data_IF_849991384456
#
_entry.id   IF_849991384456
#
_cell.length_a   1.000
_cell.length_b   1.000
_cell.length_c   1.000
_cell.angle_alpha   90.00
_cell.angle_beta   90.00
_cell.angle_gamma   90.00
#
_symmetry.space_group_name_H-M   'P 1'
#
loop_
_entity.id
_entity.type
_entity.pdbx_description
1 polymer ?
#
# COMPACT_ATOMS: atom_id res chain seq x y z
N UNK A 1 -12.14 -32.96 -16.15
CA UNK A 1 -11.86 -32.00 -14.59
C UNK A 1 -12.06 -30.73 -14.76
N UNK A 2 -13.13 -30.41 -14.02
CA UNK A 2 -13.30 -28.41 -14.24
C UNK A 2 -12.51 -28.31 -13.40
N UNK A 3 -11.90 -27.26 -13.53
CA UNK A 3 -10.85 -26.44 -12.94
C UNK A 3 -11.23 -26.03 -11.58
N UNK A 4 -10.74 -26.24 -10.43
CA UNK A 4 -11.42 -25.86 -9.05
C UNK A 4 -10.47 -24.60 -8.44
N UNK A 5 -10.48 -23.49 -9.28
CA UNK A 5 -10.27 -22.48 -8.93
C UNK A 5 -9.91 -21.40 -9.88
N UNK A 6 -11.06 -20.47 -10.46
CA UNK A 6 -10.53 -19.56 -11.27
C UNK A 6 -9.97 -18.31 -10.73
N UNK A 7 -8.68 -18.27 -10.56
CA UNK A 7 -8.40 -16.74 -9.97
C UNK A 7 -8.78 -15.81 -10.69
N UNK A 8 -9.56 -14.79 -9.72
CA UNK A 8 -10.05 -13.75 -10.61
C UNK A 8 -9.48 -12.22 -9.56
N UNK A 9 -8.67 -11.36 -10.63
CA UNK A 9 -7.73 -10.72 -10.10
C UNK A 9 -8.45 -9.46 -10.02
N UNK A 10 -8.62 -8.45 -8.85
CA UNK A 10 -9.31 -7.38 -8.83
C UNK A 10 -8.27 -6.21 -8.11
N UNK A 11 -8.42 -5.09 -8.59
CA UNK A 11 -7.90 -3.74 -8.79
C UNK A 11 -8.59 -3.37 -7.73
N UNK A 12 -8.08 -2.42 -6.11
CA UNK A 12 -8.33 -1.57 -5.81
C UNK A 12 -7.52 -0.31 -5.19
N UNK A 13 -8.26 0.79 -5.59
CA UNK A 13 -7.41 2.24 -5.06
C UNK A 13 -8.37 3.02 -4.05
N UNK A 14 -7.13 2.91 -3.06
CA UNK A 14 -7.70 3.99 -1.75
C UNK A 14 -6.98 5.41 -2.40
N UNK A 15 -7.64 6.28 -2.26
CA UNK A 15 -7.17 7.94 -2.40
C UNK A 15 -7.49 8.59 -1.06
N UNK A 16 -5.89 8.85 -0.37
CA UNK A 16 -6.01 10.01 0.41
C UNK A 16 -6.67 11.05 0.63
N UNK A 17 -7.90 11.21 0.86
CA UNK A 17 -8.56 12.69 1.11
C UNK A 17 -8.30 13.69 1.71
N UNK A 18 -7.26 14.16 1.12
CA UNK A 18 -6.69 15.50 1.66
C UNK A 18 -7.87 17.06 1.13
N UNK A 19 -8.26 17.25 2.40
CA UNK A 19 -8.92 18.51 2.37
C UNK A 19 -8.22 19.89 1.40
N UNK A 20 -8.71 19.19 0.27
CA UNK A 20 -7.39 20.70 -0.49
C UNK A 20 -8.44 22.23 -0.29
N UNK A 21 -8.24 23.20 0.43
CA UNK A 21 -8.45 24.56 0.34
C UNK A 21 -8.86 25.31 -0.73
N UNK A 22 -9.69 25.42 -1.38
CA UNK A 22 -10.31 26.01 -2.48
C UNK A 22 -11.45 26.79 -1.95
N UNK A 23 -10.78 28.13 -1.36
CA UNK A 23 -11.83 29.23 -0.98
C UNK A 23 -12.67 28.83 0.97
N UNK A 24 -12.03 29.79 1.38
CA UNK A 24 -12.60 29.94 2.85
C UNK A 24 -11.04 29.51 4.26
N UNK A 25 -11.01 30.36 4.40
CA UNK A 25 -10.14 30.79 6.36
C UNK A 25 -9.06 29.45 6.59
N UNK A 26 -7.77 29.36 6.08
CA UNK A 26 -6.81 28.60 6.26
C UNK A 26 -6.99 28.37 7.78
N UNK A 27 -7.00 28.89 8.53
CA UNK A 27 -5.77 28.76 10.30
C UNK A 27 -7.13 28.08 11.20
N UNK A 28 -8.18 28.60 10.98
CA UNK A 28 -9.76 28.42 12.22
C UNK A 28 -9.90 26.72 11.52
N UNK A 29 -10.04 26.21 10.41
CA UNK A 29 -10.66 25.43 9.75
C UNK A 29 -10.06 24.01 9.84
N UNK A 30 -8.15 24.32 9.43
CA UNK A 30 -7.46 23.05 9.62
C UNK A 30 -7.05 23.12 11.43
N UNK A 31 -6.98 23.81 11.96
CA UNK A 31 -7.02 23.46 13.92
C UNK A 31 -8.77 23.00 14.32
N UNK A 32 -9.84 23.35 13.28
CA UNK A 32 -10.87 22.37 13.50
C UNK A 32 -10.63 21.28 13.31
N UNK A 33 -10.53 20.85 12.27
CA UNK A 33 -10.06 19.39 11.74
C UNK A 33 -9.20 18.36 12.58
N UNK A 34 -8.26 18.93 12.30
CA UNK A 34 -7.44 18.18 13.32
C UNK A 34 -7.94 17.87 14.95
N UNK A 35 -8.23 19.27 15.06
CA UNK A 35 -9.09 19.17 16.58
C UNK A 35 -10.28 17.99 16.53
N UNK A 36 -11.11 18.26 15.32
CA UNK A 36 -12.31 17.35 15.12
C UNK A 36 -12.04 15.71 15.05
N UNK A 37 -10.90 15.53 14.44
CA UNK A 37 -10.35 14.39 14.02
C UNK A 37 -10.06 13.87 15.29
N UNK A 38 -8.83 14.70 16.51
CA UNK A 38 -8.47 13.76 17.48
C UNK A 38 -9.10 14.09 18.43
N UNK A 39 -10.66 14.98 18.55
CA UNK A 39 -11.62 15.09 19.63
C UNK A 39 -12.44 14.24 18.55
N UNK A 40 -12.94 13.49 17.78
CA UNK A 40 -13.50 12.14 17.26
C UNK A 40 -12.67 11.01 18.01
N UNK A 41 -11.40 11.18 17.57
CA UNK A 41 -10.66 9.48 18.81
C UNK A 41 -10.64 9.84 20.13
N UNK A 42 -10.77 11.39 20.75
CA UNK A 42 -10.83 11.30 21.93
C UNK A 42 -12.14 11.60 22.34
N UNK A 43 -13.24 11.52 22.00
CA UNK A 43 -14.81 11.51 22.25
C UNK A 43 -15.10 10.12 21.93
N UNK A 44 -14.88 9.69 21.07
CA UNK A 44 -15.29 7.84 21.06
C UNK A 44 -14.29 7.57 22.25
N UNK A 45 -13.21 7.81 23.01
CA UNK A 45 -12.67 7.24 23.83
C UNK A 45 -13.98 7.78 25.02
N UNK A 46 -14.36 9.06 24.96
CA UNK A 46 -15.03 9.61 26.51
C UNK A 46 -16.51 10.12 26.36
N UNK A 47 -17.00 9.27 25.58
CA UNK A 47 -18.80 9.79 25.41
C UNK A 47 -19.83 8.46 25.67
N UNK A 48 -19.66 8.19 27.00
CA UNK A 48 -20.69 7.50 27.55
C UNK A 48 -21.70 6.21 26.91
N UNK A 49 -20.72 5.38 26.28
CA UNK A 49 -20.72 3.98 26.61
C UNK A 49 -20.07 3.05 26.10
N UNK A 50 -19.10 2.14 26.91
CA UNK A 50 -17.35 2.27 26.48
C UNK A 50 -17.83 0.74 24.74
N UNK A 51 -18.93 0.24 24.57
CA UNK A 51 -19.58 -0.26 23.46
C UNK A 51 -19.47 0.32 22.17
N UNK A 52 -19.65 1.56 22.08
CA UNK A 52 -20.22 2.49 20.89
C UNK A 52 -19.27 3.69 20.78
N UNK A 53 -18.71 3.63 18.90
CA UNK A 53 -18.03 4.35 18.29
C UNK A 53 -19.26 5.65 17.60
N UNK A 54 -19.08 6.37 17.90
CA UNK A 54 -20.17 8.03 17.71
C UNK A 54 -19.25 9.13 16.62
N UNK A 55 -19.86 8.81 15.16
CA UNK A 55 -19.52 9.59 13.95
C UNK A 55 -19.99 10.48 13.67
N UNK A 56 -19.81 12.06 13.46
CA UNK A 56 -20.35 13.76 13.54
C UNK A 56 -20.88 13.21 11.82
N UNK A 57 -22.41 12.98 11.88
CA UNK A 57 -22.82 13.19 10.52
C UNK A 57 -22.30 14.01 9.38
N UNK A 58 -22.21 15.21 9.80
CA UNK A 58 -21.91 16.24 8.49
C UNK A 58 -20.18 16.16 8.69
N UNK A 59 -19.32 15.32 9.23
CA UNK A 59 -17.77 14.76 8.93
C UNK A 59 -18.30 13.63 7.68
N UNK A 60 -18.83 12.51 8.17
CA UNK A 60 -19.60 11.68 6.96
C UNK A 60 -19.83 12.62 5.51
N UNK A 61 -21.03 13.09 5.71
CA UNK A 61 -21.48 13.97 4.88
C UNK A 61 -20.55 14.60 4.05
N UNK A 62 -19.54 15.25 4.40
CA UNK A 62 -18.55 16.17 4.07
C UNK A 62 -17.55 15.28 3.15
N UNK A 63 -16.74 14.00 3.88
CA UNK A 63 -16.13 12.80 2.86
C UNK A 63 -17.07 12.50 1.80
N UNK A 64 -18.32 11.91 1.90
CA UNK A 64 -19.42 11.45 0.95
C UNK A 64 -18.93 12.53 -0.31
N UNK A 65 -19.29 13.88 -0.16
CA UNK A 65 -18.95 14.87 -1.16
C UNK A 65 -17.89 14.57 -2.03
N UNK A 66 -16.71 14.76 -0.90
CA UNK A 66 -15.33 14.94 -1.54
C UNK A 66 -15.12 13.65 -2.55
N UNK A 67 -15.52 11.53 -1.40
CA UNK A 67 -15.26 11.13 -2.78
C UNK A 67 -16.27 11.32 -3.95
N UNK A 68 -17.50 12.07 -4.11
CA UNK A 68 -18.09 11.74 -5.22
C UNK A 68 -17.78 12.57 -6.29
N UNK A 69 -17.07 13.73 -5.77
CA UNK A 69 -16.10 14.45 -6.59
C UNK A 69 -14.87 14.00 -7.28
N UNK A 70 -14.49 13.19 -6.69
CA UNK A 70 -13.47 12.38 -7.00
C UNK A 70 -13.35 11.16 -8.06
N UNK A 71 -14.15 10.54 -7.52
CA UNK A 71 -15.21 9.88 -8.15
C UNK A 71 -15.32 10.21 -10.01
N UNK A 72 -16.08 11.51 -9.67
CA UNK A 72 -16.81 11.91 -11.41
C UNK A 72 -15.42 12.44 -12.33
N UNK A 73 -14.42 12.63 -11.60
CA UNK A 73 -13.37 12.80 -12.11
C UNK A 73 -12.53 11.49 -12.23
N UNK A 74 -12.49 10.24 -11.91
CA UNK A 74 -12.03 9.61 -12.29
C UNK A 74 -12.67 8.60 -13.43
N UNK A 75 -14.35 8.42 -13.00
CA UNK A 75 -15.16 7.74 -14.01
C UNK A 75 -15.48 7.97 -15.52
N UNK A 76 -14.36 9.56 -15.99
CA UNK A 76 -14.47 10.19 -17.28
C UNK A 76 -13.02 9.54 -18.16
N UNK A 77 -12.56 9.12 -16.94
CA UNK A 77 -11.11 8.28 -17.72
C UNK A 77 -10.78 6.63 -16.96
N UNK A 78 -11.40 6.38 -16.93
CA UNK A 78 -11.44 4.84 -15.94
C UNK A 78 -13.02 4.62 -15.77
N UNK A 79 -12.54 3.07 -15.90
CA UNK A 79 -14.03 2.18 -15.69
C UNK A 79 -14.02 1.43 -14.31
N UNK A 80 -14.59 2.38 -13.19
CA UNK A 80 -14.20 2.59 -11.68
C UNK A 80 -15.47 2.29 -11.21
N UNK A 81 -15.48 1.45 -10.10
CA UNK A 81 -16.69 1.98 -9.64
C UNK A 81 -16.36 2.04 -7.77
N UNK A 82 -17.13 2.86 -6.93
CA UNK A 82 -17.51 3.05 -5.57
C UNK A 82 -17.46 1.83 -4.61
N UNK A 83 -16.31 1.59 -3.88
CA UNK A 83 -16.26 0.41 -3.42
C UNK A 83 -17.89 0.67 -1.69
N UNK A 84 -18.39 -0.23 -1.34
CA UNK A 84 -18.94 -0.41 -0.38
C UNK A 84 -18.51 -1.38 0.93
N UNK A 85 -19.58 -1.23 1.96
CA UNK A 85 -19.57 -1.82 3.36
C UNK A 85 -18.69 -3.53 3.14
N UNK A 86 -19.56 -4.34 1.98
CA UNK A 86 -19.16 -5.61 1.31
C UNK A 86 -17.27 -5.41 1.15
N UNK A 87 -17.16 -4.33 0.19
CA UNK A 87 -15.61 -4.48 -0.37
C UNK A 87 -14.54 -4.56 0.86
N UNK A 88 -14.98 -3.47 1.96
CA UNK A 88 -14.09 -3.34 2.98
C UNK A 88 -14.04 -4.37 3.93
N UNK A 89 -15.28 -4.87 4.15
CA UNK A 89 -15.31 -6.22 5.04
C UNK A 89 -14.14 -7.65 4.57
N UNK A 90 -15.02 -7.40 3.01
CA UNK A 90 -14.29 -8.82 2.31
C UNK A 90 -12.44 -8.36 2.59
N UNK A 91 -11.93 -7.69 1.89
CA UNK A 91 -10.84 -6.92 1.75
C UNK A 91 -9.70 -7.29 3.23
N UNK A 92 -10.33 -6.80 4.36
CA UNK A 92 -10.05 -6.97 5.50
C UNK A 92 -10.08 -8.62 6.20
N UNK A 93 -11.25 -9.27 6.23
CA UNK A 93 -10.98 -10.55 6.16
C UNK A 93 -10.18 -11.74 5.28
N UNK A 94 -10.13 -11.06 4.29
CA UNK A 94 -9.33 -11.92 3.19
C UNK A 94 -7.95 -11.92 3.77
N UNK A 95 -7.15 -10.37 4.09
CA UNK A 95 -6.11 -9.88 4.69
C UNK A 95 -5.72 -10.82 6.18
N UNK A 96 -6.87 -10.91 6.55
CA UNK A 96 -7.02 -12.18 8.07
C UNK A 96 -7.19 -13.10 7.59
N UNK A 97 -7.25 -13.84 6.77
CA UNK A 97 -6.68 -15.48 6.41
C UNK A 97 -7.97 -16.10 6.28
N UNK A 98 -9.36 -15.32 6.34
CA UNK A 98 -10.49 -15.81 5.98
C UNK A 98 -10.90 -16.33 4.67
N UNK A 99 -11.66 -17.57 4.67
CA UNK A 99 -11.72 -18.62 3.36
C UNK A 99 -12.83 -18.84 2.96
N UNK A 100 -13.38 -19.22 2.25
CA UNK A 100 -14.55 -19.75 1.88
C UNK A 100 -15.95 -19.22 0.96
N UNK A 101 -15.48 -18.19 1.31
CA UNK A 101 -17.07 -17.08 0.66
C UNK A 101 -16.01 -16.36 -0.78
N UNK A 102 -16.72 -16.35 -1.66
CA UNK A 102 -16.36 -15.75 -2.99
C UNK A 102 -16.75 -14.04 -2.62
N UNK A 103 -15.98 -13.29 -3.82
CA UNK A 103 -16.13 -11.60 -3.20
C UNK A 103 -17.40 -11.23 -3.54
N UNK A 104 -18.06 -11.57 -4.81
CA UNK A 104 -19.34 -11.39 -5.05
C UNK A 104 -20.34 -11.56 -4.21
N UNK A 105 -20.38 -12.10 -3.55
CA UNK A 105 -21.55 -13.29 -2.74
C UNK A 105 -21.65 -12.79 -0.95
N UNK A 106 -19.78 -12.09 -1.44
CA UNK A 106 -19.30 -11.81 0.25
C UNK A 106 -20.43 -10.79 1.17
N UNK A 107 -20.84 -10.80 2.09
CA UNK A 107 -21.80 -9.96 2.76
C UNK A 107 -21.27 -9.37 4.08
N UNK A 108 -21.06 -7.99 4.30
CA UNK A 108 -20.49 -7.66 5.94
C UNK A 108 -21.55 -7.42 6.59
N UNK A 109 -21.58 -7.86 7.85
CA UNK A 109 -22.81 -7.76 8.80
C UNK A 109 -22.27 -5.87 9.60
N UNK A 110 -22.36 -4.98 9.31
CA UNK A 110 -22.31 -3.54 9.93
C UNK A 110 -23.46 -2.82 10.39
N UNK A 111 -24.02 -3.31 11.96
CA UNK A 111 -25.41 -2.53 11.67
C UNK A 111 -24.42 -1.11 12.70
N UNK A 112 -25.66 -0.42 12.00
CA UNK A 112 -25.54 1.32 11.91
C UNK A 112 -26.55 2.06 12.67
N UNK A 113 -26.86 2.46 14.05
CA UNK A 113 -27.72 3.19 14.23
C UNK A 113 -27.30 4.94 14.24
N UNK A 114 -28.29 5.44 12.90
CA UNK A 114 -28.10 6.69 12.20
C UNK A 114 -29.32 7.54 13.36
N UNK A 115 -28.79 8.53 14.45
CA UNK A 115 -28.93 9.96 14.97
C UNK A 115 -29.30 10.90 14.18
N UNK A 116 -29.72 11.68 15.01
CA UNK A 116 -29.99 13.48 13.93
C UNK A 116 -28.95 14.02 13.69
N UNK A 117 -27.99 14.13 14.44
CA UNK A 117 -26.14 14.28 14.44
C UNK A 117 -24.93 13.65 14.15
N UNK A 118 -25.27 12.65 14.20
CA UNK A 118 -24.39 11.55 14.96
C UNK A 118 -24.20 10.29 14.20
N UNK A 119 -23.56 9.29 13.65
CA UNK A 119 -24.15 7.74 13.98
C UNK A 119 -22.95 6.66 14.53
N UNK A 120 -24.09 6.10 15.08
CA UNK A 120 -23.46 4.92 15.92
C UNK A 120 -22.97 4.05 15.76
N UNK A 121 -21.80 2.90 15.72
CA UNK A 121 -21.31 1.67 15.23
C UNK A 121 -20.62 1.26 16.37
N UNK A 122 -21.18 0.04 16.82
CA UNK A 122 -21.02 -0.87 17.92
C UNK A 122 -19.18 -1.10 18.11
N UNK A 123 -18.43 -0.86 18.95
CA UNK A 123 -16.76 -1.44 18.95
C UNK A 123 -16.30 -2.15 18.52
N UNK A 124 -17.47 -3.56 19.16
CA UNK A 124 -17.84 -4.59 18.64
C UNK A 124 -17.31 -5.09 17.29
N UNK A 125 -18.08 -4.16 16.56
CA UNK A 125 -18.41 -4.77 14.96
C UNK A 125 -17.25 -3.85 14.35
N UNK A 126 -16.58 -3.00 15.05
CA UNK A 126 -15.22 -2.75 13.79
C UNK A 126 -14.11 -3.41 14.27
N UNK A 127 -13.91 -4.22 15.31
CA UNK A 127 -12.97 -5.08 15.61
C UNK A 127 -13.22 -6.17 14.96
N UNK A 128 -14.42 -6.85 14.72
CA UNK A 128 -15.12 -8.11 14.42
C UNK A 128 -13.88 -8.94 13.13
N UNK A 129 -13.46 -8.24 12.15
CA UNK A 129 -12.99 -8.41 10.85
C UNK A 129 -11.52 -9.35 11.24
N UNK A 130 -11.07 -8.88 12.68
CA UNK A 130 -9.83 -9.27 13.03
C UNK A 130 -9.26 -10.41 14.05
N UNK A 131 -10.63 -11.11 14.21
CA UNK A 131 -10.79 -12.33 14.79
C UNK A 131 -9.94 -13.62 14.70
N UNK A 132 -8.74 -13.39 14.84
CA UNK A 132 -7.42 -14.33 14.68
C UNK A 132 -6.67 -14.05 16.11
N UNK A 133 -5.76 -15.24 15.86
CA UNK A 133 -4.74 -15.27 16.62
C UNK A 133 -3.01 -14.95 15.48
N UNK A 134 -2.51 -14.15 15.57
CA UNK A 134 -1.07 -13.75 14.72
C UNK A 134 -0.26 -14.54 15.34
N UNK A 135 0.02 -15.12 15.01
CA UNK A 135 2.03 -15.69 15.53
C UNK A 135 2.93 -15.24 14.88
N UNK A 136 3.92 -14.50 15.01
CA UNK A 136 4.56 -13.45 13.99
C UNK A 136 6.14 -14.36 14.22
N UNK A 137 6.13 -15.39 13.29
CA UNK A 137 7.61 -16.16 12.87
C UNK A 137 8.54 -15.59 12.45
N UNK A 138 10.00 -16.00 12.28
CA UNK A 138 11.05 -14.80 11.49
C UNK A 138 10.91 -15.03 10.14
N UNK A 139 9.87 -15.88 9.43
CA UNK A 139 10.14 -15.08 7.88
C UNK A 139 8.34 -15.45 7.56
N UNK A 140 7.50 -15.40 8.35
CA UNK A 140 6.02 -15.41 8.31
C UNK A 140 4.93 -15.44 9.15
N UNK A 141 4.17 -15.06 8.97
CA UNK A 141 2.90 -15.35 10.13
C UNK A 141 2.11 -16.38 9.83
N UNK A 142 1.92 -16.77 11.23
CA UNK A 142 0.99 -18.30 11.36
C UNK A 142 -0.21 -17.47 11.66
N UNK A 143 -1.24 -17.41 10.56
CA UNK A 143 -2.58 -17.37 11.63
C UNK A 143 -3.90 -18.02 11.51
N UNK A 144 -4.12 -17.55 12.70
CA UNK A 144 -5.37 -18.70 12.79
C UNK A 144 -7.03 -18.76 13.28
N UNK A 145 -7.57 -19.07 13.11
CA UNK A 145 -8.88 -19.31 13.52
C UNK A 145 -9.37 -20.36 14.03
N UNK A 146 -10.59 -20.24 14.56
CA UNK A 146 -11.32 -21.29 15.12
C UNK A 146 -11.37 -22.52 14.51
N UNK A 147 -11.60 -22.25 12.98
CA UNK A 147 -11.76 -23.50 12.00
C UNK A 147 -10.60 -23.85 11.21
N UNK A 148 -10.01 -23.23 11.01
CA UNK A 148 -8.71 -22.78 10.14
C UNK A 148 -7.35 -21.85 10.68
N UNK A 149 -5.93 -22.86 9.78
CA UNK A 149 -4.83 -22.07 9.66
C UNK A 149 -4.73 -21.88 8.55
N UNK A 150 -3.94 -20.31 8.04
CA UNK A 150 -3.23 -20.21 6.88
C UNK A 150 -1.82 -19.63 7.41
N UNK A 151 -0.45 -19.52 6.54
CA UNK A 151 0.75 -19.52 6.83
C UNK A 151 0.46 -17.98 6.00
N UNK A 152 1.08 -16.96 6.06
CA UNK A 152 1.70 -15.93 4.91
C UNK A 152 2.69 -15.07 5.22
N UNK A 153 3.60 -14.99 4.08
CA UNK A 153 4.61 -14.32 4.11
C UNK A 153 4.82 -12.83 3.23
N UNK A 154 5.58 -12.19 3.64
CA UNK A 154 5.73 -10.60 3.13
C UNK A 154 6.78 -10.60 2.09
N UNK A 155 6.91 -10.11 0.89
CA UNK A 155 8.28 -9.55 0.50
C UNK A 155 8.19 -8.12 0.23
N UNK A 156 9.29 -7.45 0.08
CA UNK A 156 9.44 -5.76 -0.45
C UNK A 156 10.22 -5.80 -1.49
N UNK A 157 10.25 -4.70 -2.19
CA UNK A 157 11.11 -4.41 -3.79
C UNK A 157 12.91 -4.15 -2.64
N UNK A 158 13.60 -4.64 -2.77
CA UNK A 158 14.89 -4.63 -2.37
C UNK A 158 15.47 -3.77 -3.37
N UNK A 159 15.75 -4.05 -4.90
CA UNK A 159 16.03 -2.93 -5.63
C UNK A 159 15.70 -3.14 -6.95
N UNK A 160 15.75 -2.93 -8.02
CA UNK A 160 15.04 -2.71 -9.35
C UNK A 160 16.60 -2.74 -9.75
N UNK A 161 16.57 -3.63 -11.26
CA UNK A 161 17.91 -3.48 -11.96
C UNK A 161 17.45 -3.64 -13.22
N UNK A 162 17.09 -2.42 -13.47
CA UNK A 162 16.86 -2.15 -14.80
C UNK A 162 15.98 -1.06 -15.02
N UNK A 163 15.47 -0.66 -16.59
CA UNK A 163 14.41 0.14 -16.77
C UNK A 163 13.31 -0.74 -17.17
N UNK A 164 12.09 -0.34 -16.44
CA UNK A 164 10.85 -0.66 -16.67
C UNK A 164 10.06 0.35 -17.52
N UNK A 165 10.24 -0.08 -18.57
CA UNK A 165 9.43 0.63 -19.38
C UNK A 165 8.14 0.55 -19.96
N UNK A 166 7.06 1.08 -19.84
CA UNK A 166 6.13 0.84 -20.66
C UNK A 166 6.12 1.37 -22.32
N UNK A 167 5.17 -0.14 -23.35
CA UNK A 167 4.88 -0.82 -22.81
C UNK A 167 6.07 -2.03 -23.00
N UNK A 168 5.25 -3.92 -22.42
CA UNK A 168 6.17 -4.98 -22.40
C UNK A 168 6.75 -5.15 -20.84
N UNK A 169 6.41 -4.01 -19.41
CA UNK A 169 6.77 -4.50 -18.43
C UNK A 169 5.68 -4.67 -17.54
N UNK A 170 4.65 -5.02 -18.04
CA UNK A 170 2.77 -5.05 -17.49
C UNK A 170 3.33 -6.53 -16.46
N UNK A 171 3.53 -5.79 -15.13
CA UNK A 171 3.90 -7.12 -13.92
C UNK A 171 2.57 -7.57 -13.97
N UNK A 172 1.45 -6.64 -13.54
CA UNK A 172 0.19 -7.73 -12.92
C UNK A 172 -0.34 -8.55 -13.94
N UNK A 173 -0.35 -8.05 -15.02
CA UNK A 173 -0.44 -9.30 -16.61
C UNK A 173 0.17 -10.23 -16.58
N UNK A 174 1.27 -10.23 -15.70
CA UNK A 174 2.33 -11.23 -16.13
C UNK A 174 2.03 -12.12 -15.05
N UNK A 175 1.74 -11.36 -13.91
CA UNK A 175 1.82 -12.29 -12.50
C UNK A 175 0.29 -12.94 -12.53
N UNK A 176 -0.84 -12.37 -13.28
CA UNK A 176 -2.23 -13.27 -13.41
C UNK A 176 -1.88 -14.89 -14.81
N UNK A 177 -0.83 -14.89 -15.38
CA UNK A 177 -0.65 -15.89 -16.18
C UNK A 177 0.44 -17.07 -15.44
N UNK A 178 1.16 -16.04 -14.73
CA UNK A 178 2.51 -16.98 -14.25
C UNK A 178 1.82 -17.91 -12.94
N UNK A 179 0.96 -17.51 -11.99
CA UNK A 179 0.73 -18.25 -10.68
C UNK A 179 -0.64 -18.82 -10.90
N UNK A 180 -0.36 -20.16 -10.38
CA UNK A 180 -1.42 -21.14 -9.98
C UNK A 180 -1.99 -20.81 -8.89
N UNK A 181 -1.50 -19.63 -7.97
CA UNK A 181 -2.25 -19.41 -6.46
C UNK A 181 -2.15 -17.91 -6.76
N UNK A 182 -3.50 -17.48 -5.61
CA UNK A 182 -3.76 -16.08 -5.37
C UNK A 182 -2.47 -15.63 -4.92
N UNK A 183 -2.18 -14.72 -5.15
CA UNK A 183 -1.20 -13.39 -4.60
C UNK A 183 -1.73 -11.77 -4.73
N UNK A 184 -1.65 -11.39 -3.07
CA UNK A 184 -1.88 -9.75 -2.93
C UNK A 184 -0.34 -8.80 -3.07
N UNK A 185 -0.95 -7.63 -3.80
CA UNK A 185 0.23 -6.67 -3.72
C UNK A 185 -0.67 -5.46 -3.11
N UNK A 186 0.36 -4.94 -2.04
CA UNK A 186 0.02 -3.93 -1.50
C UNK A 186 0.82 -2.28 -1.81
N UNK A 187 0.52 -1.46 -2.15
CA UNK A 187 0.86 -0.37 -2.80
C UNK A 187 0.50 0.86 -2.26
N UNK A 188 1.85 1.50 -2.10
CA UNK A 188 1.83 2.89 -1.04
C UNK A 188 2.58 3.99 -1.92
N UNK A 189 1.34 4.97 -2.20
CA UNK A 189 2.16 5.75 -3.41
C UNK A 189 2.29 7.47 -2.63
N UNK A 190 3.27 7.97 -2.42
CA UNK A 190 3.16 9.25 -2.15
C UNK A 190 3.86 10.27 -2.79
N UNK A 191 3.35 11.29 -3.35
CA UNK A 191 4.05 12.43 -4.61
C UNK A 191 4.93 13.19 -3.58
N UNK A 192 6.32 12.86 -4.71
CA UNK A 192 7.26 14.08 -4.26
C UNK A 192 7.77 14.71 -5.04
N UNK A 193 6.73 16.25 -4.98
CA UNK A 193 6.84 17.56 -5.84
C UNK A 193 8.51 17.43 -6.30
N UNK A 194 8.35 17.75 -7.94
CA UNK A 194 9.80 18.31 -8.24
C UNK A 194 10.84 19.02 -7.47
N UNK A 195 10.63 19.87 -6.82
CA UNK A 195 11.16 21.04 -6.24
C UNK A 195 11.90 20.46 -4.82
N UNK A 196 11.23 19.40 -4.26
CA UNK A 196 11.41 18.17 -3.07
C UNK A 196 12.43 17.47 -3.57
N UNK A 197 11.87 16.29 -4.68
CA UNK A 197 12.85 15.57 -5.60
C UNK A 197 14.18 16.10 -5.61
N UNK A 198 14.41 17.21 -6.49
CA UNK A 198 15.54 17.46 -6.61
C UNK A 198 16.36 18.14 -5.61
N UNK A 199 16.06 18.92 -4.32
CA UNK A 199 16.39 19.08 -3.57
C UNK A 199 16.82 17.56 -2.48
N UNK A 200 16.22 16.39 -2.55
CA UNK A 200 16.46 14.92 -1.97
C UNK A 200 17.78 14.59 -3.00
N UNK A 201 17.37 14.60 -4.03
CA UNK A 201 19.11 14.04 -4.75
C UNK A 201 20.34 14.45 -4.91
N UNK A 202 19.85 15.86 -4.75
CA UNK A 202 21.08 16.63 -4.59
C UNK A 202 21.56 16.46 -3.28
N UNK A 203 21.18 16.57 -2.22
CA UNK A 203 21.40 16.41 -1.07
C UNK A 203 21.99 14.75 -0.97
N UNK A 204 21.56 13.81 -1.78
CA UNK A 204 22.54 12.82 -1.70
C UNK A 204 23.92 12.52 -2.50
N UNK A 205 23.44 13.23 -3.46
CA UNK A 205 24.85 13.62 -4.52
C UNK A 205 26.11 14.25 -3.20
N UNK A 206 25.61 14.94 -3.36
CA UNK A 206 26.64 15.77 -1.97
C UNK A 206 26.96 14.39 -0.55
N UNK A 207 25.97 14.15 -0.43
CA UNK A 207 26.69 12.74 0.71
C UNK A 207 27.74 11.65 0.26
N UNK A 208 27.43 11.36 -1.06
CA UNK A 208 28.53 10.27 -2.08
C UNK A 208 29.35 10.98 -2.52
N UNK A 209 29.14 12.27 -2.94
CA UNK A 209 30.93 12.94 -3.04
C UNK A 209 31.74 13.15 -1.76
N UNK A 210 30.86 13.54 -0.77
CA UNK A 210 31.87 13.28 1.05
C UNK A 210 32.45 12.16 1.23
N UNK A 211 31.55 11.07 1.20
CA UNK A 211 31.99 9.71 1.06
C UNK A 211 33.45 9.64 0.14
N UNK A 212 33.47 10.25 -1.42
CA UNK A 212 34.06 9.56 -1.93
C UNK A 212 35.57 10.65 -1.93
N UNK A 213 35.31 11.58 -1.54
CA UNK A 213 36.47 12.54 -0.68
C UNK A 213 37.02 11.76 0.40
N UNK A 214 36.27 11.45 1.26
CA UNK A 214 37.05 10.58 2.16
C UNK A 214 37.66 9.25 1.69
N UNK A 215 36.90 8.83 1.34
CA UNK A 215 37.80 7.69 0.19
C UNK A 215 39.16 7.73 -0.15
N UNK A 216 39.16 8.75 -0.76
CA UNK A 216 40.06 9.76 -1.37
C UNK A 216 41.56 9.84 -0.20
N UNK A 217 40.51 10.47 0.70
CA UNK A 217 41.61 11.52 1.65
C UNK A 217 42.19 10.32 2.55
N UNK A 218 41.25 9.28 2.93
CA UNK A 218 42.30 7.98 3.60
C UNK A 218 42.67 6.81 2.68
N UNK A 219 43.15 7.25 1.71
CA UNK A 219 44.09 6.40 0.76
C UNK A 219 43.37 5.19 0.25
N UNK A 220 42.18 4.78 0.43
CA UNK A 220 41.17 3.66 -0.15
C UNK A 220 40.82 3.95 -1.12
N UNK A 221 40.89 3.12 -2.18
CA UNK A 221 40.01 3.26 -3.77
C UNK A 221 38.51 3.81 -3.02
N UNK A 222 38.17 4.51 -3.99
CA UNK A 222 36.40 4.95 -3.98
C UNK A 222 35.83 3.38 -4.46
N UNK A 223 35.06 3.01 -3.93
CA UNK A 223 34.23 1.33 -4.20
C UNK A 223 34.04 1.99 -5.02
N UNK A 224 33.41 1.04 -6.53
CA UNK A 224 32.89 1.51 -7.38
C UNK A 224 31.56 1.68 -7.38
N UNK A 225 30.84 1.04 -6.59
CA UNK A 225 29.68 1.30 -6.19
C UNK A 225 29.52 2.61 -6.11
N UNK A 226 30.34 3.37 -5.29
CA UNK A 226 29.58 4.65 -5.07
C UNK A 226 29.94 6.24 -6.61
N UNK A 227 31.00 5.38 -7.44
CA UNK A 227 30.93 5.81 -8.63
C UNK A 227 29.41 5.85 -9.68
N UNK A 228 29.42 4.97 -9.59
CA UNK A 228 28.05 4.67 -10.15
C UNK A 228 26.73 4.82 -9.73
N UNK A 229 26.66 4.88 -8.23
CA UNK A 229 25.91 5.98 -7.82
C UNK A 229 25.71 7.56 -7.64
N UNK A 230 27.00 8.10 -7.74
CA UNK A 230 27.06 9.07 -8.71
C UNK A 230 26.58 9.43 -9.81
N UNK A 231 27.09 8.85 -10.56
CA UNK A 231 26.14 8.58 -12.45
C UNK A 231 25.02 8.60 -12.42
N UNK A 232 24.09 7.48 -11.60
CA UNK A 232 23.08 7.41 -11.47
C UNK A 232 22.53 8.65 -10.95
N UNK A 233 22.88 9.39 -10.03
CA UNK A 233 22.39 10.52 -9.09
C UNK A 233 22.43 11.49 -10.08
N UNK A 234 23.07 11.75 -11.31
CA UNK A 234 23.61 12.77 -12.19
C UNK A 234 22.34 12.56 -13.29
N UNK A 235 22.07 11.52 -13.73
CA UNK A 235 21.19 11.47 -14.75
C UNK A 235 19.62 11.55 -14.10
N UNK A 236 19.36 11.59 -12.80
CA UNK A 236 18.32 11.47 -11.98
C UNK A 236 18.31 12.87 -12.00
N UNK A 237 19.10 13.96 -11.48
CA UNK A 237 19.06 14.86 -11.10
C UNK A 237 18.88 15.93 -13.06
N UNK A 238 19.58 15.34 -13.74
CA UNK A 238 19.16 15.90 -15.20
C UNK A 238 17.98 15.73 -15.70
N UNK A 239 17.45 14.21 -15.40
CA UNK A 239 16.05 14.12 -15.85
C UNK A 239 15.08 14.70 -15.38
N UNK A 240 14.70 15.15 -14.40
CA UNK A 240 14.00 15.84 -13.46
C UNK A 240 13.91 17.38 -13.76
N UNK A 241 15.17 18.07 -14.07
CA UNK A 241 15.49 19.27 -14.55
C UNK A 241 14.58 19.32 -16.26
N UNK A 242 15.02 18.68 -16.74
CA UNK A 242 14.37 18.31 -17.83
C UNK A 242 12.73 18.10 -18.27
N UNK A 243 12.51 17.08 -17.27
CA UNK A 243 11.18 16.60 -17.43
C UNK A 243 10.32 17.33 -16.58
N UNK A 244 10.72 18.37 -15.46
CA UNK A 244 9.79 18.91 -14.73
C UNK A 244 8.80 17.96 -13.58
N UNK A 245 9.09 16.87 -13.83
CA UNK A 245 7.74 15.77 -13.04
C UNK A 245 8.04 15.29 -12.21
N UNK A 246 6.73 15.18 -11.02
CA UNK A 246 7.38 14.45 -9.81
C UNK A 246 7.58 13.16 -9.82
N UNK A 247 8.49 12.86 -8.43
CA UNK A 247 8.83 11.41 -8.45
C UNK A 247 7.89 10.97 -7.35
N UNK A 248 7.67 9.68 -7.40
CA UNK A 248 6.61 9.14 -6.12
C UNK A 248 7.54 7.82 -5.22
N UNK A 249 7.47 8.18 -4.19
CA UNK A 249 7.68 7.22 -2.80
C UNK A 249 6.78 6.15 -3.40
N UNK A 250 7.24 5.09 -3.40
CA UNK A 250 6.60 3.46 -3.48
C UNK A 250 6.87 2.96 -2.39
N UNK A 251 5.96 2.52 -1.60
CA UNK A 251 5.93 0.97 -1.06
C UNK A 251 5.55 -0.30 -1.72
N UNK A 252 5.78 -0.84 -2.05
CA UNK A 252 5.71 -2.15 -2.60
C UNK A 252 5.96 -3.41 -1.94
N UNK A 253 4.69 -4.28 -1.72
CA UNK A 253 4.77 -4.72 -0.68
C UNK A 253 4.24 -6.36 -1.22
N UNK A 254 4.63 -7.64 -1.22
CA UNK A 254 3.77 -9.16 -1.84
C UNK A 254 3.52 -9.38 -1.00
N UNK A 255 2.51 -10.30 -0.70
CA UNK A 255 1.76 -11.35 0.37
C UNK A 255 1.40 -12.37 -0.25
N UNK A 256 1.95 -13.47 0.16
CA UNK A 256 1.82 -14.43 -0.45
C UNK A 256 1.09 -15.39 0.92
N UNK A 257 0.11 -16.22 0.19
CA UNK A 257 -0.48 -17.40 1.91
C UNK A 257 -0.60 -19.00 1.04
N UNK A 258 -0.54 -19.73 2.55
CA UNK A 258 -0.79 -21.18 1.34
C UNK A 258 -1.61 -21.46 3.20
N UNK A 259 -1.87 -22.66 2.61
CA UNK A 259 -2.19 -23.88 3.70
C UNK A 259 -0.94 -24.86 4.78
N UNK A 260 -0.17 -24.82 3.74
CA UNK A 260 1.15 -25.57 5.05
C UNK A 260 2.11 -24.23 4.78
N UNK A 261 3.22 -24.63 5.80
CA UNK A 261 4.74 -24.07 5.94
C UNK A 261 5.33 -24.57 4.16
N UNK A 262 5.64 -25.67 3.80
CA UNK A 262 5.85 -26.47 3.00
C UNK A 262 5.32 -25.60 1.68
N UNK A 263 4.24 -25.88 1.24
CA UNK A 263 3.55 -24.96 -0.06
C UNK A 263 3.81 -23.17 0.28
N UNK A 264 3.91 -22.81 1.45
CA UNK A 264 4.49 -21.43 1.55
C UNK A 264 5.60 -21.22 0.81
N UNK A 265 6.51 -21.99 1.21
CA UNK A 265 7.82 -22.16 0.62
C UNK A 265 8.46 -21.95 -0.63
N UNK A 266 7.25 -23.34 -1.15
CA UNK A 266 7.55 -23.18 -2.69
C UNK A 266 6.62 -22.17 -3.29
N UNK A 267 5.27 -21.73 -2.78
CA UNK A 267 5.14 -19.91 -3.61
C UNK A 267 5.38 -19.21 -3.29
N UNK A 268 6.30 -19.09 -2.15
CA UNK A 268 7.28 -17.84 -2.08
C UNK A 268 8.70 -17.96 -2.86
N UNK A 269 9.41 -19.07 -3.18
CA UNK A 269 10.72 -19.57 -4.29
C UNK A 269 9.61 -19.10 -5.43
N UNK A 270 8.58 -19.91 -5.97
CA UNK A 270 8.48 -19.41 -6.90
C UNK A 270 7.79 -17.52 -7.44
N UNK A 271 7.19 -17.08 -6.45
CA UNK A 271 7.53 -15.46 -6.46
C UNK A 271 9.03 -14.74 -6.77
N UNK A 272 9.38 -15.23 -5.52
CA UNK A 272 10.46 -14.96 -5.93
C UNK A 272 11.46 -14.64 -7.17
N UNK A 273 11.40 -16.02 -7.90
CA UNK A 273 12.20 -16.35 -9.25
C UNK A 273 11.53 -15.61 -9.93
N UNK A 274 10.05 -15.77 -10.18
CA UNK A 274 9.42 -14.61 -11.22
C UNK A 274 9.57 -13.38 -11.17
N UNK A 275 10.20 -11.98 -10.00
CA UNK A 275 10.23 -11.18 -9.92
C UNK A 275 11.79 -10.95 -10.47
N UNK A 276 12.63 -11.83 -9.99
CA UNK A 276 14.26 -11.89 -10.48
C UNK A 276 13.98 -12.21 -11.70
N UNK A 277 13.67 -12.35 -12.58
CA UNK A 277 13.40 -12.53 -13.92
C UNK A 277 12.91 -11.42 -14.80
N UNK A 278 12.05 -10.21 -13.94
CA UNK A 278 11.88 -8.98 -13.86
C UNK A 278 12.62 -8.24 -13.78
N UNK A 279 14.29 -8.38 -13.49
CA UNK A 279 14.93 -8.09 -12.77
C UNK A 279 14.94 -6.96 -11.61
N UNK A 280 13.70 -7.57 -10.45
CA UNK A 280 13.08 -6.87 -9.47
C UNK A 280 13.66 -7.82 -8.50
N UNK A 281 14.71 -7.59 -7.53
CA UNK A 281 14.74 -8.06 -6.24
C UNK A 281 13.71 -8.11 -5.65
N UNK A 282 13.41 -9.26 -4.41
CA UNK A 282 12.48 -9.54 -3.75
C UNK A 282 13.70 -9.61 -2.36
N UNK A 283 13.18 -8.80 -1.57
CA UNK A 283 13.51 -9.56 0.49
C UNK A 283 12.61 -9.49 0.46
N UNK A 284 12.90 -10.56 1.98
CA UNK A 284 11.66 -11.23 2.74
C UNK A 284 12.19 -10.74 3.98
N UNK A 285 12.25 -9.79 4.67
CA UNK A 285 12.63 -9.02 6.00
C UNK A 285 12.45 -10.29 7.25
N UNK A 286 13.02 -10.15 7.99
CA UNK A 286 12.85 -11.38 9.55
C UNK A 286 11.81 -10.23 10.38
N UNK A 287 10.68 -10.81 11.36
CA UNK A 287 10.56 -9.76 11.92
C UNK A 287 9.87 -8.86 12.04
N UNK A 288 9.94 -7.87 10.39
CA UNK A 288 8.64 -7.24 10.33
C UNK A 288 7.26 -7.56 9.90
N UNK A 289 6.96 -9.03 9.75
CA UNK A 289 6.51 -9.54 8.87
C UNK A 289 4.66 -8.51 9.41
N UNK A 290 4.29 -8.08 11.00
CA UNK A 290 3.09 -7.88 11.16
C UNK A 290 3.52 -6.09 10.63
N UNK A 291 4.28 -5.56 10.48
CA UNK A 291 4.19 -4.12 9.74
C UNK A 291 3.90 -4.28 8.55
N UNK A 292 4.30 -4.97 7.36
CA UNK A 292 4.31 -5.40 6.44
C UNK A 292 2.29 -6.14 6.23
N UNK A 293 2.19 -6.64 7.24
CA UNK A 293 0.86 -7.46 7.48
C UNK A 293 -0.77 -6.15 7.23
N UNK A 294 -0.10 -4.90 8.08
CA UNK A 294 -0.55 -3.47 8.51
C UNK A 294 -1.14 -2.79 7.36
N UNK A 295 -0.14 -3.15 5.94
CA UNK A 295 0.06 -1.87 4.92
C UNK A 295 -0.69 -2.84 4.26
N UNK A 296 -1.40 -3.93 4.09
CA UNK A 296 -2.71 -4.49 3.34
C UNK A 296 -4.31 -3.74 3.83
N UNK A 297 -4.19 -3.39 5.10
CA UNK A 297 -5.41 -2.67 5.62
C UNK A 297 -5.83 -1.39 4.82
N UNK A 298 -6.84 -0.95 3.93
CA UNK A 298 -7.27 -0.21 2.98
C UNK A 298 -7.14 1.40 4.11
N UNK A 299 -6.71 2.05 3.35
CA UNK A 299 -5.94 3.67 3.64
C UNK A 299 -5.10 3.43 4.92
N UNK A 300 -4.73 2.39 4.64
CA UNK A 300 -3.58 2.53 5.85
C UNK A 300 -1.93 2.96 5.95
N UNK A 301 -1.48 3.16 6.41
CA UNK A 301 0.14 4.14 6.39
C UNK A 301 0.97 3.24 6.40
N UNK A 302 1.72 3.55 5.56
CA UNK A 302 3.46 2.80 5.72
C UNK A 302 3.83 2.77 7.01
N UNK A 303 4.31 1.46 7.43
CA UNK A 303 5.36 1.01 8.92
C UNK A 303 6.63 1.21 8.78
N UNK A 304 6.93 0.29 7.20
CA UNK A 304 8.33 0.38 7.27
C UNK A 304 8.73 1.01 6.43
N UNK A 305 9.93 2.01 6.70
CA UNK A 305 10.49 3.15 5.80
C UNK A 305 11.96 2.46 4.95
N UNK A 306 12.70 1.68 5.27
CA UNK A 306 13.42 1.29 4.91
C UNK A 306 13.74 0.69 2.93
N UNK A 307 12.29 0.48 2.92
CA UNK A 307 12.43 0.10 1.52
C UNK A 307 11.69 0.48 0.41
N UNK A 308 12.04 1.91 0.50
CA UNK A 308 11.07 3.08 -0.21
C UNK A 308 11.67 2.93 -1.36
N UNK A 309 11.68 2.80 -2.46
CA UNK A 309 11.71 3.42 -3.76
C UNK A 309 10.82 4.96 -4.33
N UNK A 310 12.09 4.83 -5.08
CA UNK A 310 12.17 6.71 -5.03
C UNK A 310 11.35 6.54 -7.20
N UNK A 311 10.31 6.43 -7.91
CA UNK A 311 10.55 5.86 -9.30
C UNK A 311 9.51 7.04 -9.63
N UNK A 312 9.37 6.94 -11.13
CA UNK A 312 9.07 8.07 -12.17
C UNK A 312 7.69 7.84 -12.58
N UNK A 313 6.90 8.48 -12.51
CA UNK A 313 5.47 8.04 -13.65
C UNK A 313 5.41 6.94 -14.12
N UNK A 314 6.61 6.76 -15.62
CA UNK A 314 6.48 5.89 -16.15
C UNK A 314 6.49 4.20 -15.31
N UNK A 315 7.20 4.48 -14.32
CA UNK A 315 7.43 2.98 -13.82
C UNK A 315 6.11 2.80 -13.16
N UNK A 316 5.54 3.04 -12.78
CA UNK A 316 4.02 3.38 -12.36
C UNK A 316 2.92 3.07 -13.19
N UNK A 317 3.42 3.41 -14.36
CA UNK A 317 2.33 2.97 -15.47
C UNK A 317 2.75 1.75 -16.02
N UNK A 318 4.14 1.50 -15.91
CA UNK A 318 4.84 0.15 -16.27
C UNK A 318 4.11 -1.09 -15.15
N UNK A 319 4.16 -0.69 -14.31
CA UNK A 319 3.35 -1.96 -13.48
C UNK A 319 1.83 -2.49 -14.03
N UNK A 320 1.42 -1.93 -15.16
CA UNK A 320 0.52 -2.67 -16.16
C UNK A 320 -0.94 -2.22 -15.19
N UNK A 321 -1.14 -1.10 -14.58
CA UNK A 321 -2.52 -0.90 -13.87
C UNK A 321 -3.63 -0.50 -15.11
N UNK A 322 -4.24 -2.01 -15.14
CA UNK A 322 -5.59 -1.53 -16.06
C UNK A 322 -5.08 -2.12 -17.50
N UNK A 323 -4.09 -2.38 -17.76
CA UNK A 323 -3.28 -3.27 -18.38
C UNK A 323 -4.70 -4.61 -19.33
N UNK A 324 -5.26 -4.72 -18.48
CA UNK A 324 -6.43 -5.76 -18.91
C UNK A 324 -7.71 -5.37 -18.27
N UNK A 325 -8.78 -4.69 -18.70
CA UNK A 325 -10.02 -4.96 -18.60
C UNK A 325 -11.05 -4.64 -20.15
#
# INVERSE_FOLDING_TARGET
MIGDNQIDYRFFIGFKLLVTEKEMNIKSIKKSILANLSDFIYDVNNKLMDDFVSINNDEIMRFLKMEKLLENKISRRFKVRRLDKNDFGYLIEHNYGKKGTVFEDYQYHLPTKKLKRETLVKKYNLIKPTRCLIEEKQRYLKIIHEDSESFVAYFTIEIIIGEMDFPSSEIFYYQQQQFAFPIDTSMNVEIVTNKKALTTVRNKKKELKDLDNHAWQSGNETVTNVVEALEAVNELVNNLNQTKESMYKLSYVIRVSADSIDELKRRCDEVKDFYDDLNIKLVRLMGDMIGFHNEFIPSSKRYINDYIQYVTSDFLAGLGFGATQ
#
